data_IF_638512150558
#
_entry.id   IF_638512150558
#
_cell.length_a   1.000
_cell.length_b   1.000
_cell.length_c   1.000
_cell.angle_alpha   90.00
_cell.angle_beta   90.00
_cell.angle_gamma   90.00
#
_symmetry.space_group_name_H-M   'P 1'
#
loop_
_entity.id
_entity.type
_entity.pdbx_description
1 polymer ?
#
# COMPACT_ATOMS: atom_id res chain seq x y z
N UNK A 1 29.74 2.44 33.01
CA UNK A 1 29.54 2.25 31.80
C UNK A 1 28.41 1.90 31.55
N UNK A 2 27.38 2.44 31.02
CA UNK A 2 25.66 2.86 31.16
C UNK A 2 25.69 2.29 30.10
N UNK A 3 25.35 1.12 29.74
CA UNK A 3 24.60 0.65 28.69
C UNK A 3 23.25 1.24 28.47
N UNK A 4 23.35 1.69 26.70
CA UNK A 4 22.44 2.26 26.11
C UNK A 4 21.32 1.06 25.94
N UNK A 5 19.96 1.61 26.42
CA UNK A 5 18.74 1.25 25.87
C UNK A 5 18.29 1.46 24.48
N UNK A 6 18.03 -0.12 23.72
CA UNK A 6 17.34 0.19 22.47
C UNK A 6 15.96 0.51 22.15
N UNK A 7 16.41 1.53 22.56
CA UNK A 7 14.42 2.42 22.02
C UNK A 7 14.35 3.33 20.87
N UNK A 8 15.51 4.04 20.63
CA UNK A 8 15.22 4.82 19.09
C UNK A 8 15.34 4.40 17.96
N UNK A 9 15.00 3.78 17.74
CA UNK A 9 14.08 3.15 16.30
C UNK A 9 12.73 4.02 16.09
N UNK A 10 12.84 5.54 16.32
CA UNK A 10 12.17 5.92 15.98
C UNK A 10 12.43 6.43 14.48
N UNK A 11 12.12 5.97 13.60
CA UNK A 11 12.61 6.33 12.26
C UNK A 11 11.68 7.74 11.75
N UNK A 12 12.56 8.76 12.08
CA UNK A 12 11.65 10.19 11.83
C UNK A 12 10.83 10.20 10.49
N UNK A 13 9.45 10.26 10.98
CA UNK A 13 8.82 10.18 9.33
C UNK A 13 9.32 11.16 8.65
N UNK A 14 9.11 11.09 7.46
CA UNK A 14 8.99 11.85 6.57
C UNK A 14 8.03 12.83 6.31
N UNK A 15 8.10 14.43 6.31
CA UNK A 15 7.40 15.20 6.46
C UNK A 15 6.36 15.04 5.23
N UNK A 16 5.73 13.88 5.04
CA UNK A 16 4.77 13.84 4.12
C UNK A 16 3.30 14.36 4.24
N UNK A 17 2.46 14.27 3.24
CA UNK A 17 0.68 14.76 3.05
C UNK A 17 0.05 13.75 3.99
N UNK A 18 -0.11 13.87 4.78
CA UNK A 18 -1.04 12.96 5.27
C UNK A 18 -2.59 12.92 4.79
N UNK A 19 -3.13 12.28 4.04
CA UNK A 19 -5.02 12.20 3.66
C UNK A 19 -5.62 11.81 4.83
N UNK A 20 -6.73 12.42 4.43
CA UNK A 20 -7.82 12.09 5.06
C UNK A 20 -8.43 10.57 5.26
N UNK A 21 -8.98 9.84 5.78
CA UNK A 21 -9.27 8.43 5.79
C UNK A 21 -10.30 7.88 4.37
N UNK A 22 -10.99 8.84 4.03
CA UNK A 22 -11.93 8.72 2.28
C UNK A 22 -10.60 9.05 1.35
N UNK A 23 -9.95 10.05 1.28
CA UNK A 23 -9.02 10.40 0.33
C UNK A 23 -8.24 9.06 -0.10
N UNK A 24 -7.37 8.00 1.60
CA UNK A 24 -6.55 6.87 1.36
C UNK A 24 -7.82 5.91 0.55
N UNK A 25 -9.01 6.06 0.64
CA UNK A 25 -9.41 4.62 0.11
C UNK A 25 -10.18 5.14 -1.45
N UNK A 26 -10.39 6.30 -1.68
CA UNK A 26 -10.60 7.23 -2.88
C UNK A 26 -9.14 6.56 -4.19
N UNK A 27 -7.80 6.97 -3.24
CA UNK A 27 -6.77 6.96 -3.97
C UNK A 27 -6.47 5.06 -4.00
N UNK A 28 -6.61 4.30 -3.34
CA UNK A 28 -6.31 3.00 -3.10
C UNK A 28 -6.98 2.28 -4.29
N UNK A 29 -8.45 2.77 -4.29
CA UNK A 29 -9.54 2.27 -5.44
C UNK A 29 -8.69 2.67 -6.86
N UNK A 30 -8.24 3.81 -7.16
CA UNK A 30 -8.18 4.41 -8.32
C UNK A 30 -6.65 3.46 -9.08
N UNK A 31 -5.93 3.08 -7.59
CA UNK A 31 -4.33 2.78 -7.86
C UNK A 31 -5.05 1.19 -8.40
N UNK A 32 -5.69 0.61 -7.74
CA UNK A 32 -5.90 -1.03 -7.84
C UNK A 32 -6.76 -0.76 -9.27
N UNK A 33 -8.08 0.15 -9.58
CA UNK A 33 -8.05 0.33 -11.06
C UNK A 33 -7.22 -0.24 -12.17
N UNK A 34 -6.39 1.08 -12.03
CA UNK A 34 -5.06 1.50 -13.16
C UNK A 34 -4.45 -0.23 -12.89
N UNK A 35 -3.85 -0.54 -11.88
CA UNK A 35 -3.16 -1.88 -11.79
C UNK A 35 -3.64 -3.00 -12.50
N UNK A 36 -5.14 -3.35 -12.36
CA UNK A 36 -5.68 -4.22 -12.81
C UNK A 36 -6.47 -4.17 -14.35
N UNK A 37 -6.38 -2.95 -14.75
CA UNK A 37 -6.63 -2.32 -16.15
C UNK A 37 -5.22 -2.95 -16.91
N UNK A 38 -4.11 -2.32 -16.50
CA UNK A 38 -2.53 -3.08 -17.16
C UNK A 38 -2.33 -4.35 -16.84
N UNK A 39 -2.61 -5.03 -15.43
CA UNK A 39 -2.01 -6.72 -16.06
C UNK A 39 -3.38 -7.36 -16.23
N UNK A 40 -4.49 -7.03 -15.77
CA UNK A 40 -5.85 -7.80 -16.29
C UNK A 40 -5.64 -8.51 -14.77
N UNK A 41 -5.81 -10.47 -15.48
CA UNK A 41 -5.94 -11.29 -13.96
C UNK A 41 -4.48 -11.55 -13.38
N UNK A 42 -3.61 -11.17 -14.07
CA UNK A 42 -2.18 -11.18 -13.15
C UNK A 42 -1.64 -10.51 -11.77
N UNK A 43 -2.56 -8.80 -12.38
CA UNK A 43 -2.95 -8.33 -11.02
C UNK A 43 -3.33 -9.22 -9.51
N UNK A 44 -3.93 -9.95 -9.55
CA UNK A 44 -4.70 -10.87 -8.19
C UNK A 44 -3.47 -11.68 -7.85
N UNK A 45 -2.32 -11.94 -8.66
CA UNK A 45 -1.18 -12.69 -7.98
C UNK A 45 -0.21 -11.80 -7.68
N UNK A 46 -0.31 -10.47 -7.86
CA UNK A 46 1.03 -10.21 -6.87
C UNK A 46 0.80 -9.70 -5.70
N UNK A 47 1.88 -10.25 -5.08
CA UNK A 47 2.67 -10.52 -3.85
C UNK A 47 2.28 -8.34 -3.23
N UNK A 48 2.25 -8.12 -1.85
CA UNK A 48 2.19 -7.10 -1.52
C UNK A 48 3.13 -6.28 -1.77
N UNK A 49 4.67 -6.64 -1.83
CA UNK A 49 5.60 -6.03 -1.92
C UNK A 49 5.67 -5.49 -3.72
N UNK A 50 5.28 -6.66 -4.43
CA UNK A 50 4.99 -5.73 -5.40
C UNK A 50 4.32 -5.07 -6.16
N UNK A 51 3.48 -4.83 -4.80
CA UNK A 51 2.19 -3.46 -5.29
C UNK A 51 2.89 -2.60 -4.34
N UNK A 52 3.91 -2.62 -3.66
CA UNK A 52 4.43 -1.61 -2.74
C UNK A 52 5.15 -0.53 -3.99
N UNK A 53 5.70 -1.71 -4.60
CA UNK A 53 6.59 -1.09 -6.01
C UNK A 53 6.28 -0.23 -6.97
N UNK A 54 5.14 -1.03 -7.45
CA UNK A 54 4.23 0.00 -8.44
C UNK A 54 3.91 0.97 -7.98
N UNK A 55 2.84 1.10 -6.78
CA UNK A 55 2.50 1.97 -6.46
C UNK A 55 3.05 3.25 -5.75
N UNK A 56 4.82 2.93 -5.70
CA UNK A 56 5.65 3.87 -4.93
C UNK A 56 6.10 5.24 -5.48
N UNK A 57 6.12 5.75 -7.00
CA UNK A 57 5.84 6.58 -7.47
C UNK A 57 5.33 7.45 -7.78
N UNK A 58 3.59 7.18 -6.94
CA UNK A 58 2.46 8.01 -6.99
C UNK A 58 1.93 8.17 -5.73
N UNK A 59 3.21 8.04 -4.63
CA UNK A 59 2.05 8.21 -3.05
C UNK A 59 3.73 8.38 -2.60
N UNK A 60 4.66 8.97 -2.94
CA UNK A 60 6.10 9.50 -2.63
C UNK A 60 5.79 10.61 -1.67
N UNK A 61 4.93 11.51 -1.89
CA UNK A 61 4.83 12.67 -1.13
C UNK A 61 4.29 12.49 -0.16
N UNK A 62 3.64 11.14 0.37
CA UNK A 62 2.90 11.01 1.35
C UNK A 62 3.23 10.51 2.54
N UNK A 63 2.92 10.61 3.87
CA UNK A 63 3.16 10.23 5.26
C UNK A 63 4.20 8.60 4.61
N UNK A 64 4.63 7.95 5.56
CA UNK A 64 5.41 6.57 5.52
C UNK A 64 4.20 5.80 6.02
N UNK A 65 3.00 6.10 6.74
CA UNK A 65 1.77 5.20 7.17
C UNK A 65 0.93 5.51 6.12
N UNK A 66 0.88 6.67 5.60
CA UNK A 66 -0.45 6.32 4.57
C UNK A 66 0.36 5.73 3.09
N UNK A 67 1.40 5.71 2.62
CA UNK A 67 2.12 5.03 1.75
C UNK A 67 1.81 3.47 2.27
N UNK A 68 2.02 3.21 3.78
CA UNK A 68 1.67 1.33 3.84
C UNK A 68 0.12 1.56 3.90
N UNK A 69 -0.32 2.08 4.16
CA UNK A 69 -2.16 1.95 3.97
C UNK A 69 -2.42 2.02 2.76
N UNK A 70 -1.93 2.79 1.82
CA UNK A 70 -2.17 2.39 0.39
C UNK A 70 -2.16 0.61 -0.30
N UNK A 71 -0.54 0.55 -0.37
CA UNK A 71 0.18 -0.74 -0.88
C UNK A 71 -1.11 -1.58 -0.02
N UNK A 72 -1.31 -1.60 1.12
CA UNK A 72 -1.89 -3.01 1.88
C UNK A 72 -3.51 -2.70 1.65
N UNK A 73 -4.21 -1.78 1.38
CA UNK A 73 -5.84 -2.01 0.79
C UNK A 73 -5.93 -2.17 -0.72
N UNK A 74 -4.80 -2.17 -1.61
CA UNK A 74 -4.69 -2.77 -2.66
C UNK A 74 -4.45 -3.79 -2.59
N UNK A 75 -3.53 -4.31 -2.27
CA UNK A 75 -3.24 -5.62 -2.15
C UNK A 75 -4.48 -6.58 -1.45
N UNK A 76 -5.06 -5.96 -0.42
CA UNK A 76 -6.39 -7.00 0.05
C UNK A 76 -7.83 -6.91 -0.86
N UNK A 77 -7.72 -5.82 -1.08
CA UNK A 77 -8.81 -6.03 -2.96
C UNK A 77 -8.36 -6.96 -3.92
N UNK A 78 -6.86 -7.33 -4.15
CA UNK A 78 -6.95 -7.98 -4.83
C UNK A 78 -7.14 -9.75 -4.73
N UNK A 79 -6.60 -9.65 -3.06
CA UNK A 79 -6.77 -11.37 -2.64
C UNK A 79 -8.34 -11.16 -2.26
N UNK A 80 -9.31 -10.75 -1.89
CA UNK A 80 -10.73 -10.72 -1.87
C UNK A 80 -11.06 -11.12 -3.07
N UNK A 81 -10.63 -9.95 -5.01
CA UNK A 81 -11.10 -10.50 -6.10
C UNK A 81 -10.49 -12.09 -6.46
N UNK A 82 -9.36 -12.09 -5.94
CA UNK A 82 -9.23 -13.72 -6.33
C UNK A 82 -9.87 -14.84 -5.62
N UNK A 83 -9.97 -14.46 -4.50
CA UNK A 83 -10.73 -15.20 -3.85
C UNK A 83 -12.56 -16.04 -4.06
N UNK A 84 -13.36 -14.53 -4.53
CA UNK A 84 -14.46 -14.30 -5.37
C UNK A 84 -14.26 -15.10 -6.99
N UNK A 85 -13.10 -15.33 -7.00
CA UNK A 85 -12.58 -15.81 -8.45
C UNK A 85 -12.71 -16.93 -8.65
N UNK A 86 -11.92 -17.99 -7.88
CA UNK A 86 -11.78 -18.87 -6.86
C UNK A 86 -12.77 -19.95 -6.57
N UNK A 87 -13.99 -19.27 -6.34
CA UNK A 87 -15.40 -19.42 -5.66
C UNK A 87 -15.99 -20.14 -6.91
N UNK A 88 -16.11 -19.35 -7.78
CA UNK A 88 -17.21 -19.09 -9.03
C UNK A 88 -16.80 -20.34 -10.10
#
# INVERSE_FOLDING_TARGET
MIALSPTDRREKAKPGKRLAQHELYELADILAIQIHAWLGKRALRLHRIDIAELVAPYIDDLTTDDQKAIHWMIWHLFQDARDIAMES
#
